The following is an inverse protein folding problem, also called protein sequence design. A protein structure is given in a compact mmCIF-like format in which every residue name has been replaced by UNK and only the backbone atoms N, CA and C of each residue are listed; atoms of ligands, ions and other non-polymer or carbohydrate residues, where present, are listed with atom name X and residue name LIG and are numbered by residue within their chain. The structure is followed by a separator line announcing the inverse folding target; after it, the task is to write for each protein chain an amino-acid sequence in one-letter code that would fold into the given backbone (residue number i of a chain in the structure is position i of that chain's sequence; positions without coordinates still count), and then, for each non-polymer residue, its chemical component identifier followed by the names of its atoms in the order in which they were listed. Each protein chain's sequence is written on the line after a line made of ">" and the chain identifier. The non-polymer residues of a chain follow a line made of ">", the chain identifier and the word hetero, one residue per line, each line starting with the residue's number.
data_IF_100242206993
#
_entry.id   IF_100242206993
#
_cell.length_a   1.000
_cell.length_b   1.000
_cell.length_c   1.000
_cell.angle_alpha   90.00
_cell.angle_beta   90.00
_cell.angle_gamma   90.00
#
_symmetry.space_group_name_H-M   'P 1'
#
loop_
_entity.id
_entity.type
_entity.pdbx_description
1 polymer ?
#
# COMPACT_ATOMS: atom_id res chain seq x y z
N UNK A 1 5.29 16.93 13.20
CA UNK A 1 6.44 16.83 12.44
C UNK A 1 7.51 16.91 13.04
N UNK A 2 8.78 16.19 12.13
CA UNK A 2 10.04 16.06 13.24
C UNK A 2 10.50 17.26 12.46
N UNK A 3 11.24 18.16 13.92
CA UNK A 3 12.10 19.42 13.10
C UNK A 3 13.41 18.90 11.89
N UNK A 4 14.13 17.48 11.84
CA UNK A 4 14.71 17.30 11.12
C UNK A 4 14.13 16.76 10.18
N UNK A 5 13.03 16.91 9.67
CA UNK A 5 12.69 16.60 8.68
C UNK A 5 12.16 17.21 7.65
N UNK A 6 13.07 18.07 6.62
CA UNK A 6 12.46 19.06 5.77
C UNK A 6 11.37 18.39 4.43
N UNK A 7 11.08 17.12 4.22
CA UNK A 7 10.21 16.60 3.65
C UNK A 7 9.44 15.64 4.19
N UNK A 8 8.33 15.51 3.78
CA UNK A 8 6.83 13.97 3.75
C UNK A 8 6.43 14.22 2.49
N UNK A 9 6.31 13.04 2.49
CA UNK A 9 5.82 12.53 1.16
C UNK A 9 4.72 11.53 1.65
N UNK A 10 3.12 11.54 0.95
CA UNK A 10 1.58 10.89 1.32
C UNK A 10 1.42 10.57 -0.10
N UNK A 11 1.28 9.31 0.19
CA UNK A 11 0.89 8.23 -0.84
C UNK A 11 -0.46 7.65 -0.45
N UNK A 12 -1.50 7.96 -1.14
CA UNK A 12 -3.04 7.92 -0.41
C UNK A 12 -3.25 7.13 -2.10
N UNK A 13 -3.88 5.59 -2.29
CA UNK A 13 -4.51 5.11 -3.43
C UNK A 13 -5.79 5.02 -3.14
N UNK A 14 -6.30 4.89 -3.99
CA UNK A 14 -8.07 5.04 -3.74
C UNK A 14 -8.76 4.50 -4.78
N UNK A 15 -10.19 3.88 -4.21
CA UNK A 15 -10.74 2.99 -5.05
C UNK A 15 -11.45 3.56 -6.59
N UNK A 16 -10.48 2.67 -7.83
CA UNK A 16 -11.35 3.31 -8.90
C UNK A 16 -11.87 3.09 -9.51
N UNK A 17 -12.92 3.36 -10.59
CA UNK A 17 -14.83 2.94 -11.25
C UNK A 17 -14.22 2.16 -12.65
N UNK A 18 -12.67 1.76 -12.44
CA UNK A 18 -12.65 0.48 -13.62
C UNK A 18 -11.13 0.05 -13.19
N UNK A 19 -10.89 -0.86 -13.75
CA UNK A 19 -9.70 -2.06 -13.89
C UNK A 19 -9.21 -2.39 -15.27
N UNK A 20 -8.53 -2.96 -15.65
CA UNK A 20 -7.63 -3.23 -16.84
C UNK A 20 -8.48 -4.21 -17.75
N UNK A 21 -9.43 -4.21 -18.30
CA UNK A 21 -10.71 -4.91 -19.12
C UNK A 21 -12.14 -5.24 -18.13
N UNK A 22 -11.86 -4.29 -17.42
CA UNK A 22 -13.43 -4.22 -16.37
C UNK A 22 -13.64 -2.95 -15.97
N UNK A 23 -14.70 -2.45 -17.27
CA UNK A 23 -15.44 -0.49 -17.12
C UNK A 23 -16.37 -1.02 -16.20
N UNK A 24 -16.01 -0.20 -15.57
CA UNK A 24 -17.70 0.49 -14.83
C UNK A 24 -17.55 -0.78 -13.09
N UNK A 25 -16.24 -0.42 -12.54
CA UNK A 25 -16.40 -1.29 -11.27
C UNK A 25 -16.92 -0.17 -10.39
N UNK A 26 -18.20 -1.27 -9.56
CA UNK A 26 -18.94 -0.80 -8.90
C UNK A 26 -18.37 -0.51 -7.20
N UNK A 27 -17.64 -1.52 -6.53
CA UNK A 27 -16.92 -1.13 -5.51
C UNK A 27 -15.79 -2.24 -5.31
N UNK A 28 -15.08 -2.05 -4.38
CA UNK A 28 -13.89 -2.79 -4.04
C UNK A 28 -13.98 -3.42 -2.39
N UNK A 29 -13.54 -4.61 -2.46
CA UNK A 29 -13.79 -5.54 -1.51
C UNK A 29 -11.83 -5.85 -1.14
N UNK A 30 -11.26 -5.61 0.15
CA UNK A 30 -10.08 -6.30 0.43
C UNK A 30 -10.46 -7.19 1.49
N UNK A 31 -9.95 -8.43 1.27
CA UNK A 31 -10.06 -9.62 2.13
C UNK A 31 -8.45 -9.42 2.23
N UNK A 32 -7.95 -9.84 3.60
CA UNK A 32 -6.60 -10.00 4.44
C UNK A 32 -6.46 -11.41 5.33
N UNK A 33 -5.24 -11.45 5.23
CA UNK A 33 -4.70 -12.54 6.40
C UNK A 33 -4.68 -12.11 7.34
N UNK A 34 -5.37 -11.73 8.32
CA UNK A 34 -5.87 -10.43 9.14
C UNK A 34 -4.41 -10.56 10.06
N UNK A 35 -3.79 -11.61 10.97
CA UNK A 35 -2.61 -12.24 11.98
C UNK A 35 -1.49 -12.13 10.87
N UNK A 36 -1.34 -11.88 9.92
CA UNK A 36 0.00 -11.33 8.74
C UNK A 36 -0.08 -10.11 8.58
N UNK A 37 -1.00 -9.31 8.31
CA UNK A 37 -1.04 -7.79 7.72
C UNK A 37 -0.12 -6.60 9.00
N UNK A 38 -0.01 -6.60 10.06
CA UNK A 38 0.96 -5.68 11.22
C UNK A 38 2.15 -6.41 11.08
N UNK A 39 2.41 -7.63 11.38
CA UNK A 39 3.72 -8.26 11.14
C UNK A 39 4.58 -7.85 9.65
N UNK A 40 3.88 -8.17 8.55
CA UNK A 40 4.04 -7.75 7.32
C UNK A 40 4.43 -6.33 7.08
N UNK A 41 3.33 -5.15 7.33
CA UNK A 41 3.71 -4.04 7.28
C UNK A 41 4.94 -3.73 7.93
N UNK A 42 5.08 -4.10 9.43
CA UNK A 42 5.87 -3.82 10.41
C UNK A 42 7.59 -3.85 9.37
N UNK A 43 7.47 -5.14 9.01
CA UNK A 43 8.65 -5.81 7.85
C UNK A 43 8.91 -4.73 6.83
N UNK A 44 7.73 -4.67 6.17
CA UNK A 44 8.56 -2.91 5.17
C UNK A 44 9.09 -1.64 5.52
N UNK A 45 8.30 -1.37 6.86
CA UNK A 45 8.79 -0.33 7.51
C UNK A 45 10.33 -0.56 7.88
N UNK A 46 10.50 -1.65 8.44
CA UNK A 46 12.10 -2.16 9.17
C UNK A 46 12.73 -2.07 7.54
N UNK A 47 12.11 -2.67 6.81
CA UNK A 47 13.00 -2.72 5.54
C UNK A 47 13.77 -1.22 4.95
N UNK A 48 12.72 -0.41 4.84
CA UNK A 48 12.83 0.72 4.48
C UNK A 48 13.85 1.85 5.47
N UNK A 49 13.78 1.36 6.73
CA UNK A 49 14.81 2.01 7.51
C UNK A 49 16.07 1.65 7.59
N UNK A 50 16.28 0.36 6.93
CA UNK A 50 17.54 -0.24 6.76
C UNK A 50 17.91 0.17 5.23
N UNK A 51 17.27 0.37 4.62
CA UNK A 51 18.00 1.24 3.11
C UNK A 51 18.17 2.67 3.14
N UNK A 52 16.99 3.47 3.84
CA UNK A 52 17.31 5.13 3.95
C UNK A 52 17.42 5.11 5.47
N UNK A 53 18.44 5.01 6.17
CA UNK A 53 18.55 5.42 7.44
C UNK A 53 18.32 6.68 8.35
N UNK A 54 18.35 7.45 7.26
CA UNK A 54 17.96 9.11 7.39
C UNK A 54 16.55 9.74 7.58
N UNK A 55 15.53 8.73 7.20
CA UNK A 55 14.35 8.84 7.54
C UNK A 55 13.66 8.94 8.68
N UNK A 56 12.52 9.59 9.01
CA UNK A 56 11.92 10.21 10.13
C UNK A 56 10.58 9.29 10.39
N UNK A 57 9.71 9.17 10.48
CA UNK A 57 8.53 8.71 10.25
C UNK A 57 7.63 8.32 9.10
N UNK A 58 7.40 6.86 9.44
CA UNK A 58 6.92 5.95 8.37
C UNK A 58 5.09 5.53 9.03
N UNK A 59 4.50 5.83 8.12
CA UNK A 59 3.36 5.23 8.28
C UNK A 59 2.55 4.28 7.32
N UNK A 60 1.78 3.25 7.69
CA UNK A 60 1.62 2.41 6.61
C UNK A 60 0.54 2.14 6.94
N UNK A 61 -0.67 2.23 6.30
CA UNK A 61 -2.19 2.10 6.54
C UNK A 61 -2.49 0.98 5.71
N UNK A 62 -3.42 0.26 5.53
CA UNK A 62 -4.30 -0.59 4.44
C UNK A 62 -6.22 -0.94 5.13
N UNK A 63 -6.52 -0.57 4.39
CA UNK A 63 -8.10 -1.08 4.66
C UNK A 63 -8.18 -2.41 4.37
N UNK A 64 -9.28 -2.77 5.00
CA UNK A 64 -9.92 -4.36 4.44
C UNK A 64 -11.50 -4.29 4.83
N UNK A 65 -12.08 -4.99 3.55
CA UNK A 65 -13.64 -4.71 3.95
C UNK A 65 -14.13 -4.36 2.64
N UNK A 66 -14.90 -3.75 2.39
CA UNK A 66 -15.59 -3.32 1.24
C UNK A 66 -15.60 -1.47 1.23
N UNK A 67 -15.38 -1.21 0.27
CA UNK A 67 -14.38 -0.07 0.16
C UNK A 67 -15.10 0.55 -1.34
N UNK A 68 -15.92 1.88 -0.66
CA UNK A 68 -16.61 2.67 -2.39
C UNK A 68 -15.43 3.39 -3.24
N UNK A 69 -16.02 3.36 -4.27
CA UNK A 69 -15.61 3.98 -5.12
C UNK A 69 -14.89 5.39 -4.98
N UNK A 70 -13.55 5.85 -5.32
CA UNK A 70 -13.09 7.24 -4.37
C UNK A 70 -12.90 7.23 -2.86
N UNK A 71 -12.66 5.77 -2.31
CA UNK A 71 -12.36 6.21 -0.74
C UNK A 71 -11.05 5.39 -0.95
N UNK A 72 -9.84 5.96 0.15
CA UNK A 72 -8.26 5.66 0.27
C UNK A 72 -8.96 4.64 0.77
N UNK A 73 -7.37 3.15 0.34
CA UNK A 73 -7.87 2.32 0.05
C UNK A 73 -6.43 1.94 0.83
N UNK A 74 -5.10 2.66 0.31
CA UNK A 74 -3.92 2.45 1.29
C UNK A 74 -3.36 3.81 1.96
N UNK A 75 -2.56 3.99 2.46
CA UNK A 75 -2.23 5.59 2.92
C UNK A 75 -0.78 4.75 3.32
N UNK A 76 0.08 5.71 2.95
CA UNK A 76 2.03 5.64 2.95
C UNK A 76 2.33 6.82 3.00
N UNK A 77 3.19 7.50 4.06
CA UNK A 77 3.45 8.50 4.62
C UNK A 77 5.41 8.19 5.27
N UNK A 78 5.99 9.12 4.68
CA UNK A 78 7.19 8.98 4.73
C UNK A 78 8.10 10.71 5.07
N UNK A 79 8.88 10.83 6.13
CA UNK A 79 9.31 12.15 6.38
C UNK A 79 11.00 11.45 6.30
N UNK A 80 11.67 12.60 5.86
CA UNK A 80 13.11 12.83 5.37
C UNK A 80 13.38 14.25 5.81
N UNK A 81 14.37 13.86 6.05
CA UNK A 81 15.39 15.41 6.03
C UNK A 81 15.74 16.09 4.61
N UNK A 82 15.49 15.22 3.37
CA UNK A 82 15.58 15.85 2.52
C UNK A 82 14.49 14.96 1.34
N UNK A 83 13.92 15.64 0.42
CA UNK A 83 13.08 14.71 -0.34
C UNK A 83 13.32 13.62 -1.29
N UNK A 84 14.31 13.56 -1.90
CA UNK A 84 14.54 12.39 -2.24
C UNK A 84 14.21 10.87 -1.42
N UNK A 85 15.22 11.01 -0.68
CA UNK A 85 14.97 9.72 0.19
C UNK A 85 13.53 9.73 0.31
N UNK A 86 12.55 10.24 0.98
CA UNK A 86 11.61 10.77 1.06
C UNK A 86 10.69 9.91 -0.03
N UNK A 87 10.54 10.24 -1.08
CA UNK A 87 10.30 9.94 -2.47
C UNK A 87 10.54 8.57 -2.96
N UNK A 88 12.10 8.24 -2.65
CA UNK A 88 12.37 6.94 -2.70
C UNK A 88 11.40 5.68 -1.81
N UNK A 89 11.78 6.30 -0.40
CA UNK A 89 11.28 5.52 0.38
C UNK A 89 10.00 5.04 0.80
N UNK A 90 9.28 5.85 0.46
CA UNK A 90 7.74 5.85 -0.09
C UNK A 90 7.38 4.97 -1.23
N UNK A 91 8.21 5.22 -2.05
CA UNK A 91 7.85 4.45 -3.21
C UNK A 91 8.16 3.22 -3.10
N UNK A 92 9.20 2.82 -2.38
CA UNK A 92 9.49 1.17 -1.80
C UNK A 92 8.88 0.77 -1.03
N UNK A 93 7.88 1.80 -0.04
CA UNK A 93 6.82 1.07 0.73
C UNK A 93 6.01 0.55 -0.14
N UNK A 94 5.12 1.33 -0.84
CA UNK A 94 3.62 0.88 -1.31
C UNK A 94 4.20 -0.27 -2.73
N UNK A 95 5.71 0.06 -3.26
CA UNK A 95 5.49 -1.55 -3.63
C UNK A 95 5.93 -2.81 -3.29
N UNK A 96 6.21 -2.73 -2.06
CA UNK A 96 7.00 -3.83 -1.30
C UNK A 96 5.56 -4.60 -0.82
N UNK A 97 4.68 -3.18 0.16
CA UNK A 97 3.44 -3.58 0.38
C UNK A 97 2.84 -4.24 -0.31
N UNK A 98 2.21 -4.12 -1.57
CA UNK A 98 1.64 -4.90 -2.66
C UNK A 98 1.92 -6.30 -3.02
N UNK A 99 3.47 -6.46 -2.45
CA UNK A 99 3.60 -7.68 -3.26
C UNK A 99 4.06 -8.70 -2.13
N UNK A 100 3.82 -8.12 -0.96
CA UNK A 100 4.67 -9.11 0.57
C UNK A 100 3.15 -8.87 1.21
N UNK A 101 2.61 -7.85 1.32
CA UNK A 101 1.15 -8.22 2.79
C UNK A 101 0.13 -8.55 1.97
N UNK A 102 -0.51 -9.55 3.00
CA UNK A 102 -1.43 -10.82 2.47
C UNK A 102 -2.84 -10.10 2.66
N UNK A 103 -2.86 -8.88 1.16
CA UNK A 103 -4.50 -8.24 0.75
C UNK A 103 -4.49 -8.70 -0.19
N UNK A 104 -5.79 -8.75 -0.52
CA UNK A 104 -6.60 -9.38 -1.69
C UNK A 104 -7.40 -8.37 -2.30
N UNK A 105 -7.62 -7.92 -3.83
CA UNK A 105 -8.47 -7.24 -4.39
C UNK A 105 -9.27 -8.21 -4.91
N UNK A 106 -10.83 -7.56 -4.48
CA UNK A 106 -12.25 -8.46 -5.31
C UNK A 106 -12.51 -7.09 -5.67
N UNK A 107 -13.19 -6.92 -7.14
CA UNK A 107 -13.33 -5.92 -7.89
C UNK A 107 -14.79 -6.11 -8.37
N UNK A 108 -16.14 -5.46 -7.75
CA UNK A 108 -17.59 -6.26 -8.33
C UNK A 108 -17.64 -4.88 -8.78
N UNK A 109 -18.31 -5.09 -10.42
CA UNK A 109 -18.78 -4.55 -11.34
C UNK A 109 -20.49 -5.28 -11.46
N UNK A 110 -21.04 -4.74 -12.62
CA UNK A 110 -22.46 -4.79 -13.12
C UNK A 110 -22.79 -6.54 -13.45
N UNK A 111 -21.59 -6.74 -13.74
CA UNK A 111 -21.81 -8.20 -14.16
C UNK A 111 -20.97 -9.57 -13.74
N UNK A 112 -20.66 -9.18 -12.54
CA UNK A 112 -20.50 -9.75 -10.98
C UNK A 112 -18.84 -9.48 -10.77
N UNK A 113 -18.13 -9.98 -10.13
CA UNK A 113 -17.36 -9.76 -9.25
C UNK A 113 -15.70 -11.09 -9.85
N UNK A 114 -14.76 -10.56 -9.56
CA UNK A 114 -13.37 -11.15 -9.39
C UNK A 114 -12.21 -10.82 -8.68
N UNK A 115 -11.82 -11.29 -8.25
CA UNK A 115 -9.93 -11.29 -7.60
C UNK A 115 -9.49 -10.17 -8.57
N UNK A 116 -8.70 -9.41 -7.98
CA UNK A 116 -7.20 -8.89 -8.62
C UNK A 116 -5.97 -9.33 -9.13
N UNK A 117 -5.33 -9.07 -10.49
CA UNK A 117 -4.44 -9.94 -10.78
C UNK A 117 -2.97 -9.98 -9.89
N UNK A 118 -3.02 -8.72 -8.81
CA UNK A 118 -2.14 -9.28 -7.71
C UNK A 118 -2.43 -10.58 -6.49
N UNK A 119 -3.51 -10.89 -6.65
CA UNK A 119 -3.75 -11.99 -5.56
C UNK A 119 -2.95 -13.36 -5.95
N UNK A 120 -2.21 -13.25 -6.39
CA UNK A 120 -1.04 -14.74 -6.91
C UNK A 120 -0.87 -14.45 -6.48
N UNK A 121 0.15 -13.36 -6.50
CA UNK A 121 1.87 -13.02 -6.43
C UNK A 121 2.55 -12.31 -4.89
N UNK A 122 1.83 -13.40 -3.90
CA UNK A 122 2.24 -12.90 -2.48
C UNK A 122 3.64 -13.47 -2.42
N UNK A 123 4.74 -12.20 -1.73
CA UNK A 123 6.27 -13.02 -1.49
C UNK A 123 6.39 -12.11 -0.60
N UNK A 124 7.60 -12.84 -0.21
CA UNK A 124 8.39 -12.27 1.20
C UNK A 124 8.99 -11.13 1.02
N UNK A 125 8.92 -10.26 1.91
CA UNK A 125 9.64 -8.96 1.64
C UNK A 125 11.22 -9.18 1.30
N UNK A 126 11.76 -8.62 0.55
CA UNK A 126 13.07 -8.45 0.39
C UNK A 126 13.47 -9.49 -0.75
N UNK A 127 12.39 -10.52 -1.28
CA UNK A 127 12.67 -11.17 -2.56
C UNK A 127 12.39 -10.28 -3.47
N UNK A 128 12.73 -10.89 -4.30
CA UNK A 128 12.91 -10.26 -5.99
C UNK A 128 13.07 -8.80 -6.28
#
# INVERSE_FOLDING_TARGET
>A
MRPDCGGLVLFCGTARDHAEGRPGVEHLEYEAYDEQVVPRLTTVADEARVRWPEIGRIVLLHRTGPLAIGESAVVVVVSAPHRAAAFEAARFCIDTLKRTVPIWKREVWAGGASWGLEAQHIVDVGAG
#
